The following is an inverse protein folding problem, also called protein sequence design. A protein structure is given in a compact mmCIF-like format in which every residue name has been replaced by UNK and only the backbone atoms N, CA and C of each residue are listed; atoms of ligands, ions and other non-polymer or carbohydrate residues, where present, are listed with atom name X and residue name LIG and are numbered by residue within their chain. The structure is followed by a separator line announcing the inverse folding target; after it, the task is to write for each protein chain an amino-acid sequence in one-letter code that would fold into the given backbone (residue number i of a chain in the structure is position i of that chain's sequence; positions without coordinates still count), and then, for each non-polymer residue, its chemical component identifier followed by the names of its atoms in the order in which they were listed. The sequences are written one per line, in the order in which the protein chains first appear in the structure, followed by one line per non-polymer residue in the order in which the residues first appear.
data_IF_612929774267
#
_entry.id   IF_612929774267
#
_cell.length_a   1.000
_cell.length_b   1.000
_cell.length_c   1.000
_cell.angle_alpha   90.00
_cell.angle_beta   90.00
_cell.angle_gamma   90.00
#
_symmetry.space_group_name_H-M   'P 1'
#
loop_
_entity.id
_entity.type
_entity.pdbx_description
1 polymer ?
#
# COMPACT_ATOMS: atom_id res chain seq x y z
N UNK A 1 -24.58 -25.31 -35.18
CA UNK A 1 -24.50 -24.86 -33.54
C UNK A 1 -23.06 -24.40 -34.19
N UNK A 2 -22.87 -23.32 -33.91
CA UNK A 2 -21.43 -22.28 -33.32
C UNK A 2 -21.48 -22.37 -32.16
N UNK A 3 -20.63 -22.68 -31.35
CA UNK A 3 -19.91 -23.02 -29.92
C UNK A 3 -19.19 -21.65 -30.03
N UNK A 4 -20.29 -20.91 -29.47
CA UNK A 4 -19.03 -19.39 -28.84
C UNK A 4 -17.69 -20.28 -27.87
N UNK A 5 -16.50 -19.77 -27.89
CA UNK A 5 -15.41 -20.19 -26.94
C UNK A 5 -16.14 -19.32 -25.66
N UNK A 6 -16.27 -20.16 -24.74
CA UNK A 6 -16.51 -19.45 -23.49
C UNK A 6 -15.13 -18.71 -22.90
N UNK A 7 -14.92 -17.77 -22.96
CA UNK A 7 -13.98 -16.60 -22.19
C UNK A 7 -13.88 -17.64 -21.14
N UNK A 8 -12.09 -17.84 -20.62
CA UNK A 8 -11.95 -17.96 -19.50
C UNK A 8 -12.25 -17.20 -18.46
N UNK A 9 -12.66 -17.64 -17.09
CA UNK A 9 -13.55 -16.73 -16.10
C UNK A 9 -12.14 -16.97 -15.08
N UNK A 10 -11.74 -15.99 -14.92
CA UNK A 10 -10.54 -16.08 -13.76
C UNK A 10 -10.96 -17.03 -12.47
N UNK A 11 -10.41 -17.47 -12.09
CA UNK A 11 -10.35 -18.40 -10.52
C UNK A 11 -10.02 -17.47 -9.48
N UNK A 12 -11.39 -17.32 -8.41
CA UNK A 12 -11.49 -16.83 -7.18
C UNK A 12 -10.99 -17.72 -6.27
N UNK A 13 -9.75 -17.67 -5.52
CA UNK A 13 -9.45 -18.37 -4.55
C UNK A 13 -9.24 -17.59 -3.36
N UNK A 14 -10.62 -18.17 -2.09
CA UNK A 14 -10.61 -17.36 -0.95
C UNK A 14 -9.48 -18.71 0.20
N UNK A 15 -8.54 -17.77 0.49
CA UNK A 15 -7.55 -18.47 1.44
C UNK A 15 -7.99 -18.17 2.87
N UNK A 16 -8.47 -18.98 3.65
CA UNK A 16 -8.78 -19.16 4.61
C UNK A 16 -7.38 -19.18 5.48
N UNK A 17 -6.60 -18.01 6.24
CA UNK A 17 -5.69 -18.59 7.29
C UNK A 17 -6.39 -18.44 8.53
N UNK A 18 -6.75 -19.66 8.75
CA UNK A 18 -6.65 -20.27 10.01
C UNK A 18 -5.63 -20.29 10.60
N UNK A 19 -5.28 -19.01 11.78
CA UNK A 19 -4.34 -19.05 12.26
C UNK A 19 -3.78 -20.00 13.03
N UNK A 20 -2.86 -21.20 12.02
CA UNK A 20 -2.01 -22.01 12.55
C UNK A 20 -0.59 -21.26 13.02
N UNK A 21 -0.93 -20.28 14.26
CA UNK A 21 -0.26 -20.13 15.31
C UNK A 21 1.07 -20.86 15.50
N UNK A 22 2.03 -20.72 14.05
CA UNK A 22 3.12 -21.03 14.79
C UNK A 22 4.17 -20.91 16.08
N UNK A 23 4.17 -21.31 16.89
CA UNK A 23 4.25 -20.82 18.74
C UNK A 23 5.61 -20.62 18.38
N UNK A 24 6.47 -21.25 17.48
CA UNK A 24 8.06 -20.83 17.13
C UNK A 24 8.56 -19.80 16.59
N UNK A 25 7.74 -18.97 16.11
CA UNK A 25 8.16 -17.63 15.50
C UNK A 25 7.63 -16.78 16.96
N UNK A 26 8.41 -16.47 17.79
CA UNK A 26 8.40 -15.74 18.26
C UNK A 26 9.71 -14.69 18.78
N UNK A 27 9.82 -13.85 17.16
CA UNK A 27 10.43 -12.44 17.22
C UNK A 27 10.18 -11.87 18.23
N UNK A 28 10.92 -11.96 19.70
CA UNK A 28 10.85 -11.20 20.49
C UNK A 28 11.96 -9.87 20.27
N UNK A 29 11.04 -9.14 19.65
CA UNK A 29 11.44 -7.75 19.65
C UNK A 29 11.80 -6.88 21.42
N UNK A 30 12.93 -6.94 21.36
CA UNK A 30 13.45 -6.27 22.40
C UNK A 30 12.86 -5.28 23.12
N UNK A 31 12.28 -4.95 24.03
CA UNK A 31 11.28 -4.18 24.65
C UNK A 31 11.86 -3.12 25.20
N UNK A 32 12.81 -2.54 24.95
CA UNK A 32 13.05 -1.08 25.27
C UNK A 32 12.73 0.03 24.07
N UNK A 33 12.49 -0.17 23.43
CA UNK A 33 11.65 0.84 22.46
C UNK A 33 10.35 1.25 22.55
N UNK A 34 9.79 2.24 22.82
CA UNK A 34 8.64 2.37 22.64
C UNK A 34 7.73 1.58 21.50
N UNK A 35 7.05 0.58 21.31
CA UNK A 35 6.22 0.08 19.94
C UNK A 35 5.28 1.17 19.40
N UNK A 36 6.47 1.72 18.00
CA UNK A 36 5.71 2.06 17.35
C UNK A 36 4.71 1.62 16.80
N UNK A 37 3.84 1.37 16.69
CA UNK A 37 2.53 0.32 16.15
C UNK A 37 2.81 0.63 14.73
N UNK A 38 3.37 -0.51 13.94
CA UNK A 38 3.60 -0.53 12.82
C UNK A 38 1.91 0.32 12.00
N UNK A 39 1.63 1.21 11.63
CA UNK A 39 0.57 1.81 11.12
C UNK A 39 -0.04 1.17 10.01
N UNK A 40 0.57 0.07 9.70
CA UNK A 40 0.62 -0.64 8.49
C UNK A 40 1.19 -1.62 8.50
N UNK A 41 0.62 -2.96 9.04
CA UNK A 41 0.92 -4.34 9.17
C UNK A 41 0.77 -4.83 7.59
N UNK A 42 1.89 -4.99 6.89
CA UNK A 42 1.52 -5.81 5.71
C UNK A 42 0.69 -7.07 5.32
N UNK A 43 1.15 -7.68 6.95
CA UNK A 43 0.81 -8.65 7.14
C UNK A 43 -0.55 -8.66 8.42
N UNK A 44 -1.48 -7.75 8.37
CA UNK A 44 -2.93 -7.53 9.07
C UNK A 44 -3.40 -9.00 10.02
N UNK A 45 -3.16 -10.08 9.37
CA UNK A 45 -3.78 -11.44 9.56
C UNK A 45 -5.07 -11.48 9.26
N UNK A 46 -5.43 -10.74 8.41
CA UNK A 46 -6.50 -10.70 7.52
C UNK A 46 -6.82 -11.42 6.07
N UNK A 47 -7.87 -12.41 6.55
CA UNK A 47 -7.83 -12.94 5.08
C UNK A 47 -8.27 -11.89 3.87
N UNK A 48 -7.83 -12.91 3.05
CA UNK A 48 -7.65 -12.22 1.95
C UNK A 48 -8.44 -13.00 0.71
N UNK A 49 -8.64 -11.97 -0.28
CA UNK A 49 -9.50 -12.76 -1.73
C UNK A 49 -8.47 -12.30 -2.93
N UNK A 50 -7.94 -13.56 -3.17
CA UNK A 50 -6.86 -13.22 -4.68
C UNK A 50 -7.45 -13.87 -5.63
N UNK A 51 -7.03 -13.28 -6.50
CA UNK A 51 -7.60 -13.17 -8.12
C UNK A 51 -6.28 -13.87 -8.76
N UNK A 52 -6.67 -14.90 -9.38
CA UNK A 52 -6.05 -15.53 -10.41
C UNK A 52 -6.31 -15.28 -11.68
N UNK A 53 -5.68 -14.55 -12.52
CA UNK A 53 -6.20 -14.72 -14.14
C UNK A 53 -5.39 -15.54 -15.21
N UNK A 54 -6.42 -16.44 -15.07
CA UNK A 54 -6.31 -17.61 -16.30
C UNK A 54 -5.37 -17.17 -17.82
N UNK A 55 -6.09 -16.28 -18.26
CA UNK A 55 -5.98 -15.77 -19.48
C UNK A 55 -3.87 -14.91 -19.54
N UNK A 56 -3.76 -14.42 -18.24
CA UNK A 56 -2.70 -13.66 -18.33
C UNK A 56 -1.63 -14.92 -17.25
N UNK A 57 -1.97 -16.33 -16.86
CA UNK A 57 -1.12 -16.76 -16.20
C UNK A 57 -0.75 -15.80 -14.81
N UNK A 58 -1.19 -15.25 -13.73
CA UNK A 58 -0.54 -14.26 -13.07
C UNK A 58 -1.94 -13.94 -12.13
N UNK A 59 -0.90 -13.81 -10.74
CA UNK A 59 -2.36 -13.82 -9.64
C UNK A 59 -2.43 -12.13 -10.01
N UNK A 60 -3.31 -11.33 -9.48
CA UNK A 60 -4.01 -9.88 -8.98
C UNK A 60 -3.49 -9.52 -7.94
N UNK A 61 -4.32 -8.51 -7.99
CA UNK A 61 -4.32 -7.59 -6.39
C UNK A 61 -4.88 -8.05 -5.36
N UNK A 62 -4.75 -8.69 -4.47
CA UNK A 62 -5.09 -8.96 -3.17
C UNK A 62 -6.46 -7.94 -2.90
N UNK A 63 -7.80 -8.67 -2.14
CA UNK A 63 -8.79 -7.60 -1.71
C UNK A 63 -9.24 -8.07 -0.43
N UNK A 64 -8.95 -6.94 0.18
CA UNK A 64 -9.59 -7.03 1.85
C UNK A 64 -11.15 -7.70 2.14
N UNK A 65 -11.62 -8.04 0.94
CA UNK A 65 -12.78 -8.55 1.63
C UNK A 65 -12.99 -10.10 1.34
N UNK A 66 -13.69 -10.84 2.06
CA UNK A 66 -13.51 -12.32 2.82
C UNK A 66 -15.23 -12.98 2.62
N UNK A 67 -15.53 -13.16 1.58
CA UNK A 67 -16.67 -14.34 1.35
C UNK A 67 -17.01 -15.86 1.88
N UNK A 68 -17.73 -16.70 2.22
CA UNK A 68 -17.72 -17.40 2.58
C UNK A 68 -18.26 -18.39 1.48
N UNK A 69 -18.43 -17.80 0.65
CA UNK A 69 -18.54 -18.58 -0.70
C UNK A 69 -18.88 -17.76 -1.96
N UNK A 70 -18.22 -18.50 -2.91
CA UNK A 70 -18.37 -17.85 -4.45
C UNK A 70 -19.26 -18.89 -5.31
N UNK A 71 -20.33 -18.30 -5.89
CA UNK A 71 -21.23 -19.18 -6.60
C UNK A 71 -21.11 -18.32 -8.35
N UNK A 72 -20.97 -18.84 -9.87
CA UNK A 72 -21.14 -18.70 -11.03
C UNK A 72 -22.37 -19.19 -11.46
N UNK A 73 -23.18 -18.17 -12.05
CA UNK A 73 -24.37 -18.57 -12.61
C UNK A 73 -24.40 -17.99 -13.78
N UNK A 74 -24.61 -18.60 -14.44
CA UNK A 74 -23.84 -17.58 -16.17
C UNK A 74 -23.00 -16.79 -16.31
N UNK A 75 -22.78 -15.92 -16.69
CA UNK A 75 -22.12 -14.95 -16.51
C UNK A 75 -21.86 -14.09 -15.33
N UNK A 76 -23.13 -14.16 -14.36
CA UNK A 76 -23.19 -13.76 -12.95
C UNK A 76 -22.14 -14.12 -11.98
N UNK A 77 -21.49 -13.52 -10.85
CA UNK A 77 -20.31 -14.11 -10.22
C UNK A 77 -21.10 -13.51 -8.76
N UNK A 78 -21.47 -14.17 -7.95
CA UNK A 78 -21.95 -14.78 -6.87
C UNK A 78 -21.37 -15.04 -5.69
N UNK A 79 -21.37 -13.85 -4.48
CA UNK A 79 -20.71 -14.04 -3.33
C UNK A 79 -21.54 -14.70 -1.99
N UNK A 80 -21.40 -15.08 -1.32
CA UNK A 80 -21.98 -14.99 0.26
C UNK A 80 -21.24 -14.35 1.53
N UNK A 81 -21.68 -13.73 1.77
CA UNK A 81 -21.47 -13.22 3.09
C UNK A 81 -22.71 -12.58 4.65
N UNK A 82 -22.49 -13.58 5.81
CA UNK A 82 -23.45 -13.19 6.90
C UNK A 82 -25.05 -13.66 6.42
N UNK A 83 -24.88 -14.71 5.68
CA UNK A 83 -26.24 -15.21 5.53
C UNK A 83 -27.16 -14.18 4.07
N UNK A 84 -26.36 -13.30 3.48
CA UNK A 84 -26.64 -12.44 2.03
C UNK A 84 -26.00 -13.30 0.91
N UNK A 85 -26.84 -12.88 0.26
CA UNK A 85 -26.08 -13.25 -1.45
C UNK A 85 -25.45 -11.88 -2.37
N UNK A 86 -24.95 -11.74 -2.52
CA UNK A 86 -24.23 -10.34 -3.08
C UNK A 86 -24.11 -10.77 -4.73
N UNK A 87 -24.09 -9.71 -5.70
CA UNK A 87 -23.61 -10.42 -7.16
C UNK A 87 -22.89 -9.31 -7.29
N UNK A 88 -21.53 -9.63 -7.55
CA UNK A 88 -20.19 -8.51 -7.83
C UNK A 88 -20.22 -8.04 -9.11
N UNK A 89 -19.60 -7.07 -8.96
CA UNK A 89 -19.57 -6.08 -10.56
C UNK A 89 -20.69 -5.73 -10.77
N UNK A 90 -21.50 -5.49 -10.43
CA UNK A 90 -23.41 -4.93 -10.61
C UNK A 90 -22.80 -3.52 -10.88
N UNK A 91 -22.40 -2.85 -10.26
CA UNK A 91 -22.12 -1.25 -9.69
C UNK A 91 -21.28 -0.43 -9.70
N UNK A 92 -21.23 0.74 -9.93
CA UNK A 92 -20.22 1.87 -10.04
C UNK A 92 -19.17 2.49 -8.90
N UNK A 93 -19.84 1.49 -7.80
CA UNK A 93 -19.33 1.81 -6.08
C UNK A 93 -17.84 1.03 -6.17
N UNK A 94 -16.74 1.45 -6.54
CA UNK A 94 -15.78 0.92 -6.29
C UNK A 94 -15.27 0.74 -5.13
N UNK A 95 -14.32 -0.62 -4.67
CA UNK A 95 -13.96 -1.05 -3.29
C UNK A 95 -14.76 -0.84 -2.38
N UNK A 96 -16.00 -1.46 -2.37
CA UNK A 96 -17.10 -1.56 -1.82
C UNK A 96 -17.40 -3.03 -1.92
N UNK A 97 -17.33 -3.81 -1.06
CA UNK A 97 -17.39 -5.46 -0.67
C UNK A 97 -18.66 -5.58 0.61
N UNK A 98 -20.01 -5.76 0.42
CA UNK A 98 -20.93 -6.17 1.02
C UNK A 98 -21.52 -5.20 1.47
N UNK A 99 -21.57 -3.88 0.94
CA UNK A 99 -21.87 -2.52 1.10
C UNK A 99 -21.41 -2.12 2.20
N UNK A 100 -20.24 -2.58 2.45
CA UNK A 100 -18.65 -2.35 3.41
C UNK A 100 -17.75 -1.09 2.33
N UNK A 101 -17.15 0.13 2.64
CA UNK A 101 -16.27 0.96 1.80
C UNK A 101 -15.15 0.63 2.47
N UNK A 102 -13.87 0.67 1.16
CA UNK A 102 -12.90 0.27 1.44
C UNK A 102 -11.84 0.53 0.92
N UNK A 103 -10.45 0.83 1.07
CA UNK A 103 -9.69 1.70 0.53
C UNK A 103 -8.59 1.29 -0.69
N UNK A 104 -8.41 1.69 -1.35
CA UNK A 104 -7.07 1.56 -2.66
C UNK A 104 -5.63 1.42 -1.88
N UNK A 105 -4.84 0.70 -1.84
CA UNK A 105 -3.49 0.70 -1.08
C UNK A 105 -2.45 -0.01 -2.24
N UNK A 106 -1.29 0.84 -2.01
CA UNK A 106 0.10 0.76 -3.05
C UNK A 106 1.08 0.64 -2.62
N UNK A 107 1.66 -0.27 -1.94
CA UNK A 107 3.11 -0.46 -1.36
C UNK A 107 4.47 -0.94 -2.43
N UNK A 108 5.70 0.41 -1.97
CA UNK A 108 6.48 -0.57 -2.94
C UNK A 108 7.84 0.10 -1.66
N UNK A 109 8.91 -0.34 -2.43
CA UNK A 109 10.18 -0.04 -1.44
C UNK A 109 10.15 0.27 -2.97
N UNK A 110 11.34 1.66 -2.82
CA UNK A 110 12.16 2.44 -3.52
C UNK A 110 13.68 2.74 -3.07
N UNK A 111 14.57 2.08 -3.98
CA UNK A 111 15.40 1.66 -4.31
C UNK A 111 16.40 2.41 -5.19
N UNK A 112 17.99 2.89 -4.79
CA UNK A 112 19.03 2.89 -6.05
C UNK A 112 19.31 1.64 -6.93
N UNK A 113 18.72 1.99 -8.25
CA UNK A 113 18.88 0.37 -8.95
C UNK A 113 20.37 0.31 -9.19
N UNK A 114 21.40 1.13 -8.97
CA UNK A 114 22.52 1.16 -9.79
C UNK A 114 23.65 1.25 -8.45
N UNK A 115 23.19 1.63 -7.01
CA UNK A 115 24.17 1.51 -5.85
C UNK A 115 23.04 0.96 -5.08
N UNK A 116 22.62 -0.20 -4.63
CA UNK A 116 21.08 -0.71 -3.37
C UNK A 116 21.89 0.08 -2.21
N UNK A 117 22.76 -0.02 -1.80
CA UNK A 117 23.66 0.24 -0.60
C UNK A 117 23.48 1.77 -0.11
N UNK A 118 23.71 2.51 -1.23
CA UNK A 118 23.99 4.04 -1.16
C UNK A 118 22.65 4.37 -0.28
N UNK A 119 23.11 5.46 0.69
CA UNK A 119 22.02 6.38 1.05
C UNK A 119 21.84 7.28 0.22
N UNK A 120 20.65 7.19 0.14
CA UNK A 120 19.25 8.43 -0.32
C UNK A 120 18.78 9.27 0.37
N UNK A 121 18.17 10.12 0.22
CA UNK A 121 17.28 10.99 1.24
C UNK A 121 15.99 11.62 0.26
N UNK A 122 15.36 10.97 0.62
CA UNK A 122 13.63 11.28 0.04
C UNK A 122 13.42 13.25 0.16
N UNK A 123 13.07 13.26 -1.14
CA UNK A 123 12.86 14.55 -1.10
C UNK A 123 11.52 14.97 -1.70
N UNK A 124 10.90 14.34 -2.40
CA UNK A 124 9.46 14.70 -3.42
C UNK A 124 8.93 13.40 -3.85
N UNK A 125 7.55 13.82 -4.02
CA UNK A 125 6.87 12.30 -4.49
C UNK A 125 6.26 12.49 -5.25
N UNK A 126 5.69 12.45 -6.79
CA UNK A 126 4.60 12.84 -7.38
C UNK A 126 3.85 11.46 -7.63
N UNK A 127 2.64 11.75 -8.32
CA UNK A 127 1.47 11.10 -8.85
C UNK A 127 0.64 11.21 -9.20
N UNK A 128 0.60 10.55 -11.20
CA UNK A 128 -0.16 10.30 -11.70
C UNK A 128 -1.17 9.66 -11.72
N UNK A 129 -2.75 10.53 -11.57
CA UNK A 129 -4.04 9.79 -11.41
C UNK A 129 -4.99 11.06 -11.25
N UNK A 130 -6.29 10.31 -11.87
CA UNK A 130 -7.23 10.74 -11.75
C UNK A 130 -7.75 11.42 -10.55
N UNK A 131 -7.24 11.19 -9.08
CA UNK A 131 -7.16 11.37 -7.81
C UNK A 131 -6.18 11.33 -6.90
N UNK A 132 -6.28 12.55 -6.38
CA UNK A 132 -4.98 12.71 -4.93
C UNK A 132 -5.37 11.58 -4.03
N UNK A 133 -4.24 11.44 -3.79
CA UNK A 133 -3.59 10.15 -2.51
C UNK A 133 -4.35 11.05 -1.59
N UNK A 134 -5.26 10.32 -0.55
CA UNK A 134 -5.69 10.98 0.73
C UNK A 134 -4.67 10.50 2.15
N UNK A 135 -3.88 9.63 2.00
CA UNK A 135 -2.53 9.70 2.91
C UNK A 135 -1.38 8.97 2.19
N UNK A 136 -0.17 9.40 2.33
CA UNK A 136 0.96 8.55 2.01
C UNK A 136 2.03 8.56 2.65
N UNK A 137 2.34 7.13 3.44
CA UNK A 137 3.60 7.08 4.18
C UNK A 137 4.69 6.37 3.38
N UNK A 138 5.67 7.51 4.19
CA UNK A 138 7.33 7.10 3.87
C UNK A 138 8.04 6.40 5.52
N UNK A 139 8.87 5.12 5.16
CA UNK A 139 9.35 4.81 6.11
C UNK A 139 10.79 4.12 5.63
N UNK A 140 11.43 4.34 6.32
CA UNK A 140 13.02 3.63 6.06
C UNK A 140 13.84 3.16 7.50
N UNK A 141 13.97 1.88 7.64
CA UNK A 141 14.59 1.27 8.90
C UNK A 141 16.50 1.48 9.13
N UNK A 142 17.14 1.78 7.75
CA UNK A 142 18.30 1.65 8.29
C UNK A 142 19.26 2.63 7.89
N UNK A 143 20.14 3.78 8.25
CA UNK A 143 20.84 3.43 9.32
C UNK A 143 19.78 3.14 10.57
N UNK A 144 19.05 4.17 11.08
CA UNK A 144 17.88 4.29 11.73
C UNK A 144 16.61 4.81 11.06
N UNK A 145 15.26 3.89 12.23
CA UNK A 145 13.78 4.00 11.79
C UNK A 145 13.35 5.42 11.52
N UNK A 146 12.77 5.84 10.61
CA UNK A 146 12.74 7.49 10.16
C UNK A 146 11.52 6.75 9.42
N UNK A 147 10.32 7.99 9.78
CA UNK A 147 8.59 8.04 8.95
C UNK A 147 8.47 9.09 9.04
N UNK A 148 7.33 9.50 7.96
CA UNK A 148 6.69 10.64 7.55
C UNK A 148 5.67 10.42 6.57
N UNK A 149 4.81 11.57 7.48
CA UNK A 149 3.40 11.62 6.20
C UNK A 149 3.00 12.40 5.78
N UNK A 150 1.99 12.03 4.31
CA UNK A 150 1.44 13.15 3.63
C UNK A 150 0.13 12.53 3.84
N UNK A 151 -1.02 13.85 3.53
CA UNK A 151 -2.18 13.93 3.61
C UNK A 151 -2.12 15.02 2.18
N UNK A 152 -3.92 14.69 1.94
CA UNK A 152 -4.33 15.27 0.42
C UNK A 152 -3.77 16.60 0.45
N UNK A 153 -3.83 17.54 1.65
CA UNK A 153 -3.69 18.67 1.77
C UNK A 153 -2.18 19.30 1.24
N UNK A 154 -1.09 18.13 1.42
CA UNK A 154 0.19 18.88 1.18
C UNK A 154 0.79 18.46 -0.53
N UNK A 155 -0.61 17.89 -1.28
CA UNK A 155 -0.14 17.92 -2.53
C UNK A 155 -0.96 18.90 -3.17
N UNK A 156 0.27 19.29 -4.24
CA UNK A 156 0.02 20.57 -5.18
C UNK A 156 -0.57 19.83 -6.51
N UNK A 157 -1.42 19.96 -7.25
CA UNK A 157 -1.62 19.79 -8.68
C UNK A 157 -0.74 20.86 -9.54
N UNK A 158 -0.44 19.98 -10.12
CA UNK A 158 0.25 20.32 -11.34
C UNK A 158 0.10 19.70 -12.91
N UNK A 159 -1.41 20.34 -13.58
CA UNK A 159 -1.48 19.53 -15.39
C UNK A 159 -1.68 18.29 -15.12
N UNK A 160 -2.53 17.96 -13.62
CA UNK A 160 -3.13 16.09 -13.59
C UNK A 160 -1.90 15.30 -12.60
N UNK A 161 -0.70 16.15 -12.23
CA UNK A 161 0.27 15.14 -11.31
C UNK A 161 0.24 15.81 -9.77
N UNK A 162 -0.05 15.21 -9.15
CA UNK A 162 -0.21 15.64 -7.90
C UNK A 162 1.20 15.35 -7.30
N UNK A 163 1.58 16.79 -6.74
CA UNK A 163 3.29 17.43 -6.12
C UNK A 163 3.37 17.20 -4.68
N UNK A 164 4.53 16.59 -3.70
CA UNK A 164 4.47 17.03 -2.53
C UNK A 164 6.22 16.52 -2.45
N UNK A 165 6.32 17.49 -1.14
CA UNK A 165 7.39 17.51 -0.73
C UNK A 165 7.39 16.60 0.59
N UNK A 166 8.69 15.15 0.53
CA UNK A 166 8.30 14.56 1.41
C UNK A 166 8.96 15.19 2.89
N UNK A 167 7.86 15.70 3.78
CA UNK A 167 7.75 15.89 5.25
C UNK A 167 9.28 15.36 5.98
N UNK A 168 9.48 15.91 7.07
CA UNK A 168 10.69 15.59 7.78
C UNK A 168 10.26 13.87 8.78
N UNK A 169 11.40 13.64 9.40
CA UNK A 169 10.82 12.37 10.70
C UNK A 169 10.44 12.83 11.50
N UNK A 170 9.11 12.21 11.66
CA UNK A 170 8.11 12.47 12.99
C UNK A 170 8.48 12.23 14.45
N UNK A 171 9.54 11.26 14.11
CA UNK A 171 10.28 10.17 15.02
C UNK A 171 11.45 10.95 15.88
N UNK A 172 12.16 11.81 14.67
CA UNK A 172 13.27 12.51 14.99
C UNK A 172 13.43 12.96 16.84
N UNK A 173 14.70 12.53 17.31
CA UNK A 173 15.14 12.49 18.33
C UNK A 173 15.61 13.80 18.47
N UNK A 174 15.86 14.42 17.65
CA UNK A 174 16.81 16.26 17.86
C UNK A 174 15.78 16.89 17.86
N UNK A 175 14.40 17.25 17.98
CA UNK A 175 13.61 18.20 17.96
C UNK A 175 12.49 17.70 18.75
N UNK A 176 11.95 18.13 19.94
CA UNK A 176 11.19 18.47 21.32
C UNK A 176 10.03 18.93 20.40
N UNK A 177 9.02 18.26 20.85
CA UNK A 177 7.38 18.68 20.33
C UNK A 177 6.86 17.55 19.66
N UNK A 178 5.52 18.11 19.19
CA UNK A 178 4.41 16.75 18.62
C UNK A 178 5.27 16.04 17.61
N UNK A 179 4.54 15.42 16.88
CA UNK A 179 4.88 14.93 15.45
C UNK A 179 4.78 15.67 14.80
N UNK A 180 4.03 16.60 14.19
CA UNK A 180 3.43 17.46 13.38
C UNK A 180 4.62 18.65 13.56
N UNK A 181 5.55 18.87 14.18
CA UNK A 181 6.41 20.18 14.56
C UNK A 181 7.52 19.04 14.35
N UNK A 182 8.02 17.67 14.49
CA UNK A 182 8.80 17.39 13.86
C UNK A 182 8.62 17.17 12.60
N UNK A 183 7.86 16.86 11.30
CA UNK A 183 7.78 16.20 10.61
C UNK A 183 8.13 18.07 9.73
N UNK A 184 8.08 19.10 10.28
CA UNK A 184 8.80 20.22 9.70
C UNK A 184 9.50 20.45 9.74
N UNK A 185 10.28 20.33 11.30
CA UNK A 185 11.66 20.70 12.41
C UNK A 185 12.95 19.59 12.00
N UNK A 186 12.05 18.45 12.07
CA UNK A 186 13.05 17.71 11.96
C UNK A 186 14.10 16.75 11.27
N UNK A 187 14.78 16.02 11.16
CA UNK A 187 15.92 15.22 9.99
C UNK A 187 15.36 14.74 8.94
N UNK A 188 15.71 14.53 8.09
CA UNK A 188 15.30 14.33 6.59
C UNK A 188 15.52 12.79 6.37
N UNK A 189 14.41 12.02 6.00
CA UNK A 189 14.18 11.59 6.08
C UNK A 189 15.39 10.16 4.86
N UNK A 190 16.20 9.37 5.23
CA UNK A 190 17.42 8.89 4.89
C UNK A 190 17.71 7.05 5.28
N UNK A 191 18.18 7.08 4.35
CA UNK A 191 18.29 5.45 3.99
C UNK A 191 18.54 4.59 2.68
N UNK A 192 19.04 3.60 2.26
CA UNK A 192 19.37 2.72 0.98
C UNK A 192 18.21 2.44 0.61
N UNK A 193 17.15 2.64 1.29
CA UNK A 193 15.32 1.91 0.57
C UNK A 193 15.02 3.03 1.83
N UNK A 194 13.57 2.94 0.96
CA UNK A 194 11.95 3.83 1.93
C UNK A 194 10.96 2.59 0.85
N UNK A 195 10.61 2.11 2.46
CA UNK A 195 9.22 2.00 2.43
C UNK A 195 8.42 3.04 2.11
N UNK A 196 7.38 2.88 0.58
CA UNK A 196 6.27 4.12 0.30
C UNK A 196 4.66 3.58 0.72
N UNK A 197 4.22 3.70 0.93
CA UNK A 197 2.69 3.44 0.85
C UNK A 197 1.92 4.53 0.52
N UNK A 198 1.09 4.30 -0.56
CA UNK A 198 0.06 5.56 -1.02
C UNK A 198 -1.67 4.40 -0.94
N UNK A 199 -2.24 5.79 -0.36
CA UNK A 199 -3.83 5.06 -0.03
C UNK A 199 -4.95 6.36 -0.55
N UNK A 200 -5.90 5.78 -1.31
CA UNK A 200 -7.04 6.40 -1.67
C UNK A 200 -8.37 5.97 -0.92
N UNK A 201 -8.87 6.85 -0.38
CA UNK A 201 -10.34 6.49 0.67
C UNK A 201 -11.19 7.12 -0.76
N UNK A 202 -11.95 6.17 -1.62
CA UNK A 202 -12.63 6.58 -2.20
C UNK A 202 -13.52 5.44 -3.33
N UNK A 203 -15.00 5.71 -3.21
CA UNK A 203 -16.11 4.90 -4.18
C UNK A 203 -15.82 5.12 -5.63
N UNK A 204 -15.09 6.38 -6.15
CA UNK A 204 -15.14 6.24 -7.70
C UNK A 204 -13.85 5.46 -8.17
N UNK A 205 -13.93 5.09 -9.24
CA UNK A 205 -12.55 4.91 -10.22
C UNK A 205 -11.57 5.18 -10.12
N UNK A 206 -10.51 4.78 -9.44
CA UNK A 206 -9.06 5.16 -9.79
C UNK A 206 -8.45 5.08 -10.37
N UNK A 207 -8.13 6.02 -11.56
CA UNK A 207 -6.81 5.59 -12.39
C UNK A 207 -5.32 6.13 -11.92
N UNK A 208 -4.26 5.02 -12.16
CA UNK A 208 -3.25 5.50 -11.60
C UNK A 208 -2.47 5.46 -12.72
N UNK A 209 -1.35 6.17 -12.87
CA UNK A 209 -0.28 5.74 -14.03
C UNK A 209 1.15 5.65 -13.42
N UNK A 210 1.27 6.56 -12.67
CA UNK A 210 2.91 6.40 -11.83
C UNK A 210 3.15 7.12 -10.79
N UNK A 211 3.27 6.22 -10.19
CA UNK A 211 4.47 7.06 -8.61
C UNK A 211 5.98 7.23 -9.11
N UNK A 212 6.27 8.46 -9.06
CA UNK A 212 7.37 8.34 -9.05
C UNK A 212 8.58 9.33 -7.41
N UNK A 213 9.07 8.79 -7.04
CA UNK A 213 9.84 9.20 -5.75
C UNK A 213 11.39 10.41 -6.31
N UNK A 214 11.31 11.48 -6.13
CA UNK A 214 12.77 12.20 -6.12
C UNK A 214 13.49 11.36 -4.75
N UNK A 215 14.75 11.72 -5.43
CA UNK A 215 15.84 11.59 -3.77
C UNK A 215 17.12 11.89 -4.15
N UNK A 216 17.65 12.73 -3.56
CA UNK A 216 19.28 12.81 -3.55
C UNK A 216 20.17 11.95 -2.61
N UNK A 217 21.29 11.44 -3.92
CA UNK A 217 22.22 10.51 -3.52
C UNK A 217 22.96 10.81 -2.55
N UNK A 218 23.29 10.59 -1.38
CA UNK A 218 24.44 11.17 -0.78
C UNK A 218 25.84 10.73 -1.07
N UNK A 219 26.91 11.41 -2.24
CA UNK A 219 28.05 10.82 -2.40
C UNK A 219 28.81 10.15 -1.02
N UNK A 220 29.51 8.84 -1.65
CA UNK A 220 30.09 7.83 -0.55
C UNK A 220 31.52 8.96 -0.86
N UNK A 221 31.92 8.59 0.55
CA UNK A 221 33.15 9.54 1.04
C UNK A 221 33.92 8.12 0.22
N UNK A 222 34.89 8.30 -0.91
CA UNK A 222 35.97 7.72 -1.22
C UNK A 222 36.73 8.13 -0.01
N UNK A 223 36.91 7.23 1.09
CA UNK A 223 38.28 6.58 1.63
C UNK A 223 38.91 6.40 0.60
N UNK A 224 39.70 7.36 1.04
CA UNK A 224 41.18 7.64 0.04
C UNK A 224 42.14 6.83 0.88
#
# INVERSE_FOLDING_TARGET
AYMTPSIPQDVVITTQSSALVDTESTVTYDTEGSEIPYPYDIYDGQAKTLVFKISENKWSTPHGYEPEMFCNVGSYLFSFKSGKMWQNNTNNAYNNFFGVAGKSKIMMVARNPESPSQIMTAQTISVEANLKPTFTHFRTETPNVQSSDLTTTDYKDREGVFYSHVLRDRLSPNVSGTALQKMVKGDKIRGPWFFVMAEWDTQSLLQLKFINIGFNVTPGHKFI
#
